data_IF_971722508416
#
_entry.id   IF_971722508416
#
_cell.length_a   1.000
_cell.length_b   1.000
_cell.length_c   1.000
_cell.angle_alpha   90.00
_cell.angle_beta   90.00
_cell.angle_gamma   90.00
#
_symmetry.space_group_name_H-M   'P 1'
#
loop_
_entity.id
_entity.type
_entity.pdbx_description
1 polymer ?
#
# COMPACT_ATOMS: atom_id res chain seq x y z
N UNK A 1 63.66 0.33 54.32
CA UNK A 1 64.10 2.11 54.60
C UNK A 1 64.63 2.01 53.46
N UNK A 2 64.23 3.17 52.85
CA UNK A 2 65.15 4.21 51.89
C UNK A 2 63.89 5.16 51.31
N UNK A 3 64.24 6.14 51.85
CA UNK A 3 63.61 7.52 51.66
C UNK A 3 64.13 7.59 49.84
N UNK A 4 63.16 9.02 49.80
CA UNK A 4 63.49 10.26 48.52
C UNK A 4 62.78 10.18 47.64
N UNK A 5 62.72 11.46 46.78
CA UNK A 5 62.13 12.76 47.34
C UNK A 5 60.80 13.23 46.76
N UNK A 6 60.13 13.74 46.91
CA UNK A 6 59.36 14.94 46.41
C UNK A 6 59.77 16.24 45.67
N UNK A 7 59.47 16.50 44.56
CA UNK A 7 59.50 18.01 44.15
C UNK A 7 58.12 18.70 43.53
N UNK A 8 57.98 19.65 44.00
CA UNK A 8 57.06 20.45 43.71
C UNK A 8 57.16 21.64 42.59
N UNK A 9 56.90 22.57 42.04
CA UNK A 9 55.57 23.17 42.17
C UNK A 9 54.60 23.20 40.27
N UNK A 10 53.56 23.62 40.76
CA UNK A 10 52.73 24.20 39.45
C UNK A 10 53.12 25.35 38.64
N UNK A 11 52.07 25.12 37.68
CA UNK A 11 51.37 26.37 37.58
C UNK A 11 49.77 26.78 36.92
N UNK A 12 49.21 27.47 37.53
CA UNK A 12 48.20 28.05 37.18
C UNK A 12 47.76 28.10 36.01
N UNK A 13 46.58 28.08 35.35
CA UNK A 13 45.77 28.91 34.36
C UNK A 13 44.17 29.04 34.73
N UNK A 14 43.84 30.01 34.78
CA UNK A 14 42.57 30.78 34.86
C UNK A 14 42.28 30.60 33.39
N UNK A 15 40.57 30.47 33.24
CA UNK A 15 39.95 30.39 31.88
C UNK A 15 38.61 30.47 32.05
N UNK A 16 37.64 31.00 32.78
CA UNK A 16 37.06 31.95 31.82
C UNK A 16 36.26 31.79 30.55
N UNK A 17 35.21 31.12 30.93
CA UNK A 17 34.80 31.38 29.25
C UNK A 17 33.33 31.48 29.65
N UNK A 18 32.82 32.74 29.58
CA UNK A 18 31.65 33.47 29.65
C UNK A 18 30.89 33.55 28.33
N UNK A 19 29.51 33.61 28.10
CA UNK A 19 28.86 33.80 26.93
C UNK A 19 28.90 32.80 25.28
N UNK A 20 27.33 32.36 25.81
CA UNK A 20 26.76 32.68 24.15
C UNK A 20 25.07 32.15 24.51
N UNK A 21 24.62 32.27 25.62
CA UNK A 21 23.09 32.21 25.59
C UNK A 21 22.06 33.82 24.60
N UNK A 22 21.84 33.21 23.81
CA UNK A 22 21.39 33.92 22.60
C UNK A 22 21.31 33.37 21.38
N UNK A 23 20.43 32.73 20.68
CA UNK A 23 20.26 32.50 19.83
C UNK A 23 19.38 31.56 19.26
N UNK A 24 18.17 32.07 18.76
CA UNK A 24 17.46 30.76 18.00
C UNK A 24 17.01 29.88 18.88
N UNK A 25 15.44 30.24 19.32
CA UNK A 25 14.00 29.71 19.55
C UNK A 25 12.80 30.67 19.28
N UNK A 26 12.89 30.44 17.89
CA UNK A 26 11.77 31.02 17.22
C UNK A 26 11.47 30.71 15.67
N UNK A 27 11.75 29.06 15.28
CA UNK A 27 11.43 28.57 14.48
C UNK A 27 11.04 27.01 14.19
N UNK A 28 9.69 27.07 14.86
CA UNK A 28 9.14 25.40 15.14
C UNK A 28 7.48 25.98 15.10
N UNK A 29 6.54 26.38 14.62
CA UNK A 29 5.34 26.31 14.16
C UNK A 29 5.17 26.78 12.50
N UNK A 30 5.82 26.72 11.76
CA UNK A 30 5.67 26.21 10.58
C UNK A 30 4.68 24.68 9.90
N UNK A 31 4.01 23.82 10.86
CA UNK A 31 3.65 22.85 10.32
C UNK A 31 2.79 22.98 9.19
N UNK A 32 2.41 22.28 7.99
CA UNK A 32 1.69 22.76 7.16
C UNK A 32 0.26 22.25 7.15
N UNK A 33 -0.21 23.16 7.66
CA UNK A 33 -1.87 22.76 8.00
C UNK A 33 -2.92 23.16 6.84
N UNK A 34 -1.64 22.64 5.49
CA UNK A 34 -2.50 23.15 4.13
C UNK A 34 -3.43 21.71 3.56
N UNK A 35 -2.60 20.69 4.28
CA UNK A 35 -3.14 19.27 3.62
C UNK A 35 -4.35 18.94 4.10
N UNK A 36 -4.84 19.32 4.98
CA UNK A 36 -5.89 18.76 5.54
C UNK A 36 -7.21 19.70 5.76
N UNK A 37 -7.25 20.80 5.21
CA UNK A 37 -8.39 21.47 4.94
C UNK A 37 -9.34 21.38 3.72
N UNK A 38 -9.05 20.60 2.16
CA UNK A 38 -9.45 20.03 1.64
C UNK A 38 -9.79 18.51 1.47
N UNK A 39 -9.70 18.15 2.61
CA UNK A 39 -9.88 16.20 2.42
C UNK A 39 -11.62 16.57 2.99
N UNK A 40 -12.46 17.08 3.49
CA UNK A 40 -13.25 17.43 4.05
C UNK A 40 -15.00 17.53 3.09
N UNK A 41 -14.60 17.67 1.84
CA UNK A 41 -15.70 18.30 1.20
C UNK A 41 -15.65 17.00 0.12
N UNK A 42 -15.66 15.53 0.09
CA UNK A 42 -16.41 14.57 -0.36
C UNK A 42 -16.81 13.79 1.01
N UNK A 43 -17.01 14.15 2.06
CA UNK A 43 -17.77 13.38 2.81
C UNK A 43 -16.93 12.00 3.67
N UNK A 44 -17.74 11.23 4.51
CA UNK A 44 -16.93 10.26 4.98
C UNK A 44 -16.94 9.21 3.95
N UNK A 45 -15.84 7.88 3.75
CA UNK A 45 -15.85 6.54 3.02
C UNK A 45 -17.22 5.54 3.36
N UNK A 46 -18.08 5.66 2.84
CA UNK A 46 -19.58 4.57 2.15
C UNK A 46 -18.95 3.19 2.18
N UNK A 47 -18.61 2.76 3.42
CA UNK A 47 -18.28 1.10 2.28
C UNK A 47 -19.86 0.71 1.95
N UNK A 48 -19.13 -0.52 1.08
CA UNK A 48 -19.92 -1.31 0.30
C UNK A 48 -19.77 -2.82 1.10
N UNK A 49 -18.62 -3.32 0.91
CA UNK A 49 -18.14 -4.34 1.47
C UNK A 49 -16.98 -4.07 2.21
N UNK A 50 -17.05 -4.64 3.88
CA UNK A 50 -15.80 -4.79 4.29
C UNK A 50 -14.68 -5.34 4.09
N UNK A 51 -13.14 -5.02 4.44
CA UNK A 51 -11.83 -5.96 4.27
C UNK A 51 -12.34 -6.98 4.60
N UNK A 52 -12.56 -7.84 5.46
CA UNK A 52 -12.66 -8.69 6.28
C UNK A 52 -13.66 -10.05 5.53
N UNK A 53 -14.99 -9.48 4.83
CA UNK A 53 -15.70 -10.39 3.88
C UNK A 53 -15.00 -10.19 2.91
N UNK A 54 -14.61 -9.05 1.99
CA UNK A 54 -13.78 -9.36 0.84
C UNK A 54 -12.59 -10.42 0.58
N UNK A 55 -11.92 -10.36 1.98
CA UNK A 55 -10.47 -11.28 1.87
C UNK A 55 -11.11 -12.81 2.04
N UNK A 56 -12.40 -13.18 2.77
CA UNK A 56 -13.09 -14.38 2.77
C UNK A 56 -13.87 -14.69 1.48
N UNK A 57 -13.87 -13.95 0.47
CA UNK A 57 -14.52 -14.04 -0.46
C UNK A 57 -13.06 -14.60 -1.71
N UNK A 58 -12.21 -13.92 -1.20
CA UNK A 58 -11.05 -13.84 -2.40
C UNK A 58 -10.12 -14.78 -2.19
N UNK A 59 -10.00 -14.88 -0.53
CA UNK A 59 -9.05 -15.92 -0.42
C UNK A 59 -9.53 -17.43 -0.49
N UNK A 60 -8.61 -18.45 -0.58
CA UNK A 60 -8.84 -20.15 -0.17
C UNK A 60 -9.66 -20.08 0.92
N UNK A 61 -10.81 -21.25 1.62
CA UNK A 61 -11.23 -21.22 2.44
C UNK A 61 -10.25 -22.15 3.61
N UNK A 62 -9.77 -21.93 4.93
CA UNK A 62 -9.29 -22.69 5.88
C UNK A 62 -7.80 -21.91 5.58
N UNK A 63 -7.81 -21.36 4.56
CA UNK A 63 -6.22 -20.62 4.76
C UNK A 63 -5.88 -19.90 6.14
N UNK A 64 -4.32 -20.19 6.52
CA UNK A 64 -4.25 -19.19 7.77
C UNK A 64 -3.96 -17.78 6.56
N UNK A 65 -4.43 -16.61 6.81
CA UNK A 65 -4.19 -15.07 5.95
C UNK A 65 -3.07 -14.63 7.29
N UNK A 66 -2.44 -14.14 6.43
CA UNK A 66 -1.19 -13.35 6.72
C UNK A 66 -1.09 -11.93 6.54
N UNK A 67 -1.18 -10.59 7.20
CA UNK A 67 -0.43 -9.85 6.86
C UNK A 67 1.02 -9.42 6.55
N UNK A 68 1.21 -8.83 5.48
CA UNK A 68 2.46 -8.22 4.77
C UNK A 68 2.48 -7.27 4.57
N UNK A 69 3.79 -6.57 5.32
CA UNK A 69 4.28 -5.03 4.89
C UNK A 69 5.83 -5.22 4.28
N UNK A 70 6.00 -5.26 3.10
CA UNK A 70 6.98 -5.42 2.32
C UNK A 70 7.50 -3.80 1.29
N UNK A 71 8.65 -3.88 0.99
CA UNK A 71 8.88 -2.90 0.11
C UNK A 71 8.91 -4.07 -1.02
N UNK A 72 8.39 -3.72 -2.72
CA UNK A 72 8.99 -4.48 -4.01
C UNK A 72 10.31 -4.78 -4.19
N UNK A 73 10.93 -5.47 -4.63
CA UNK A 73 12.93 -5.29 -5.13
C UNK A 73 13.09 -4.68 -6.33
N UNK A 74 13.45 -4.36 -6.89
CA UNK A 74 14.23 -4.24 -8.04
C UNK A 74 13.69 -4.83 -9.06
N UNK A 75 13.93 -6.43 -8.65
CA UNK A 75 13.79 -7.16 -9.60
C UNK A 75 12.40 -7.98 -10.11
N UNK A 76 11.29 -7.56 -9.00
CA UNK A 76 10.08 -7.76 -9.04
C UNK A 76 9.41 -6.83 -9.35
N UNK A 77 9.89 -5.23 -9.61
CA UNK A 77 9.62 -4.04 -10.62
C UNK A 77 10.17 -4.23 -11.47
N UNK A 78 11.49 -5.04 -12.11
CA UNK A 78 11.75 -5.28 -13.68
C UNK A 78 10.56 -6.20 -14.19
N UNK A 79 10.27 -7.46 -13.05
CA UNK A 79 9.94 -8.52 -13.92
C UNK A 79 8.30 -8.17 -14.23
N UNK A 80 7.85 -7.16 -13.65
CA UNK A 80 5.63 -6.45 -13.47
C UNK A 80 6.09 -5.27 -14.54
N UNK A 81 7.23 -4.94 -14.96
CA UNK A 81 7.31 -3.74 -16.71
C UNK A 81 7.42 -4.70 -17.56
N UNK A 82 7.94 -5.86 -17.60
CA UNK A 82 7.96 -7.06 -18.74
C UNK A 82 7.23 -7.51 -18.82
N UNK A 83 6.85 -8.11 -17.70
CA UNK A 83 5.39 -9.06 -17.96
C UNK A 83 3.83 -8.44 -18.45
N UNK A 84 3.82 -7.01 -17.40
CA UNK A 84 2.47 -6.38 -17.61
C UNK A 84 2.85 -5.25 -18.20
N UNK A 85 3.72 -4.39 -18.35
CA UNK A 85 4.09 -3.00 -19.08
C UNK A 85 3.82 -2.01 -18.14
N UNK A 86 3.69 -2.50 -16.74
CA UNK A 86 3.63 -1.35 -15.99
C UNK A 86 4.45 -0.85 -14.85
N UNK A 87 4.75 0.76 -14.93
CA UNK A 87 5.70 0.32 -13.73
C UNK A 87 5.34 0.69 -12.67
N UNK A 88 5.81 0.03 -11.74
CA UNK A 88 4.74 -0.21 -10.16
C UNK A 88 5.34 1.13 -9.05
N UNK A 89 4.51 1.12 -8.18
CA UNK A 89 5.32 2.24 -7.13
C UNK A 89 6.21 1.68 -6.07
N UNK A 90 7.44 2.36 -5.80
CA UNK A 90 8.11 1.80 -4.82
C UNK A 90 7.63 2.44 -3.45
N UNK A 91 8.16 1.67 -2.69
CA UNK A 91 7.88 1.88 -1.02
C UNK A 91 7.05 1.01 -0.50
N UNK A 92 6.88 0.76 0.36
CA UNK A 92 6.02 -0.04 1.50
C UNK A 92 4.50 -0.77 1.01
N UNK A 93 4.53 -1.67 0.83
CA UNK A 93 3.20 -2.04 0.31
C UNK A 93 2.43 -3.16 1.01
N UNK A 94 1.36 -2.80 1.59
CA UNK A 94 0.42 -4.18 2.54
C UNK A 94 -0.33 -5.00 1.83
N UNK A 95 0.08 -6.30 1.76
CA UNK A 95 -1.20 -6.63 1.57
C UNK A 95 -1.43 -7.87 1.87
N UNK A 96 -2.11 -9.22 1.77
CA UNK A 96 -2.62 -10.49 2.64
C UNK A 96 -2.33 -11.68 2.09
N UNK A 97 -1.25 -12.77 2.53
CA UNK A 97 -1.04 -14.02 2.20
C UNK A 97 -2.44 -14.98 2.45
N UNK A 98 -2.17 -15.54 1.40
CA UNK A 98 -2.99 -17.24 1.92
C UNK A 98 -1.87 -18.56 2.07
N UNK A 99 -2.26 -18.90 3.42
CA UNK A 99 -0.98 -19.49 3.35
C UNK A 99 -1.74 -21.05 3.75
N UNK A 100 -1.58 -22.23 3.15
CA UNK A 100 -1.97 -23.65 3.45
C UNK A 100 -1.10 -24.05 5.38
N UNK A 101 -2.65 -24.45 6.11
CA UNK A 101 -2.01 -24.73 6.96
C UNK A 101 -0.94 -25.31 7.71
N UNK A 102 -0.93 -26.78 6.85
CA UNK A 102 -0.01 -27.64 7.27
C UNK A 102 1.29 -27.98 6.48
N UNK A 103 1.55 -27.12 5.10
CA UNK A 103 2.66 -27.36 4.93
C UNK A 103 3.17 -25.59 4.86
N UNK A 104 2.28 -25.03 4.54
CA UNK A 104 3.08 -23.40 4.90
C UNK A 104 3.15 -22.63 3.62
N UNK A 105 2.69 -23.72 2.70
CA UNK A 105 2.94 -23.40 1.06
C UNK A 105 1.90 -22.41 0.52
N UNK A 106 2.39 -20.97 0.23
CA UNK A 106 2.03 -20.19 -0.47
C UNK A 106 0.15 -19.91 -1.21
N UNK A 107 -0.80 -19.92 -1.40
CA UNK A 107 -2.18 -20.61 -1.57
C UNK A 107 -2.48 -19.37 -2.72
N UNK A 108 -2.05 -17.96 -2.79
CA UNK A 108 -2.60 -17.28 -3.22
C UNK A 108 -1.91 -15.58 -2.28
N UNK A 109 -2.92 -14.66 -2.70
CA UNK A 109 -2.87 -13.61 -1.66
C UNK A 109 -3.87 -12.48 -2.50
N UNK A 110 -4.32 -10.88 -1.93
CA UNK A 110 -5.37 -10.23 -2.01
C UNK A 110 -4.41 -8.67 -1.30
N UNK A 111 -4.99 -8.16 -1.99
CA UNK A 111 -4.31 -6.48 -2.04
C UNK A 111 -5.51 -5.98 -1.88
N UNK A 112 -5.82 -4.77 -0.38
CA UNK A 112 -6.61 -3.81 -0.62
C UNK A 112 -6.07 -2.24 -0.43
N UNK A 113 -6.62 -1.64 -1.12
CA UNK A 113 -5.51 -0.24 -0.92
C UNK A 113 -6.88 0.83 -1.30
N UNK A 114 -6.59 1.93 -0.89
CA UNK A 114 -7.60 2.94 -1.10
C UNK A 114 -6.63 3.86 -1.84
N UNK A 115 -7.16 4.23 -2.75
CA UNK A 115 -7.02 4.76 -3.99
C UNK A 115 -7.85 7.11 -3.71
N UNK A 116 -6.85 7.59 -3.57
CA UNK A 116 -7.09 9.32 -3.37
C UNK A 116 -7.36 9.26 -4.98
N UNK A 117 -8.47 10.02 -4.91
CA UNK A 117 -9.16 11.09 -6.18
C UNK A 117 -9.88 12.17 -5.92
N UNK A 118 -8.94 13.48 -6.44
CA UNK A 118 -9.64 14.83 -6.49
C UNK A 118 -9.90 15.19 -5.28
N UNK A 119 -10.97 14.75 -4.47
CA UNK A 119 -11.33 15.26 -3.50
C UNK A 119 -11.66 14.20 -2.31
N UNK A 120 -11.48 12.88 -2.85
CA UNK A 120 -12.29 11.37 -1.83
C UNK A 120 -11.08 10.79 -2.09
N UNK A 121 -11.60 9.01 -1.84
CA UNK A 121 -11.09 7.94 -2.05
C UNK A 121 -11.88 7.35 -2.08
N UNK A 122 -11.52 5.99 -2.99
CA UNK A 122 -11.73 4.88 -3.58
C UNK A 122 -11.14 3.58 -2.85
N UNK A 123 -11.87 2.56 -2.29
CA UNK A 123 -11.18 1.21 -1.28
C UNK A 123 -11.19 0.15 -2.78
N UNK A 124 -10.07 -0.14 -3.20
CA UNK A 124 -10.41 -1.08 -4.16
C UNK A 124 -9.89 -2.71 -3.39
N UNK A 125 -10.38 -3.46 -4.03
CA UNK A 125 -9.46 -5.27 -3.80
C UNK A 125 -9.15 -6.24 -4.85
N UNK A 126 -8.06 -6.55 -5.08
CA UNK A 126 -7.69 -7.84 -6.16
C UNK A 126 -7.31 -9.13 -5.14
N UNK A 127 -7.67 -10.11 -5.85
CA UNK A 127 -7.30 -11.16 -4.75
C UNK A 127 -6.94 -12.02 -5.99
N UNK A 128 -5.48 -12.69 -5.76
CA UNK A 128 -5.00 -13.87 -6.73
C UNK A 128 -4.34 -15.11 -6.21
N UNK A 129 -4.87 -16.40 -6.97
CA UNK A 129 -4.13 -17.86 -6.60
C UNK A 129 -2.57 -17.59 -6.75
N UNK A 130 -2.33 -18.97 -6.25
CA UNK A 130 -0.66 -19.47 -6.65
C UNK A 130 -0.25 -19.33 -8.37
N UNK A 131 -1.54 -18.94 -8.89
CA UNK A 131 -0.92 -19.49 -10.43
C UNK A 131 -1.42 -18.20 -11.00
N UNK A 132 -1.08 -17.14 -10.02
CA UNK A 132 -1.72 -15.81 -10.53
C UNK A 132 -2.77 -15.67 -11.21
N UNK A 133 -3.69 -15.94 -11.48
CA UNK A 133 -5.20 -15.89 -11.64
C UNK A 133 -6.06 -15.23 -10.45
N UNK A 134 -6.74 -14.76 -11.21
CA UNK A 134 -7.75 -13.51 -10.50
C UNK A 134 -8.62 -14.40 -9.53
N UNK A 135 -8.83 -14.37 -8.19
CA UNK A 135 -9.63 -14.94 -7.30
C UNK A 135 -10.70 -13.73 -7.13
N UNK A 136 -10.96 -12.62 -7.26
CA UNK A 136 -11.95 -11.60 -6.88
C UNK A 136 -11.14 -10.14 -7.53
N UNK A 137 -12.78 -9.19 -7.44
CA UNK A 137 -11.89 -8.17 -7.68
C UNK A 137 -13.13 -7.02 -7.42
N UNK A 138 -12.84 -5.64 -6.77
CA UNK A 138 -13.96 -5.18 -6.39
C UNK A 138 -13.71 -3.68 -5.76
N UNK A 139 -14.67 -2.84 -5.65
CA UNK A 139 -14.82 -1.40 -5.25
C UNK A 139 -15.87 -1.51 -3.57
N UNK A 140 -14.46 -1.92 -2.92
CA UNK A 140 -15.24 -1.87 -1.00
C UNK A 140 -15.75 -0.60 -0.53
N UNK A 141 -15.91 0.50 -1.38
CA UNK A 141 -15.95 1.69 -0.58
C UNK A 141 -15.50 2.97 -1.19
N UNK A 142 -16.32 3.82 -1.48
CA UNK A 142 -16.05 5.13 -2.08
C UNK A 142 -16.18 6.61 -0.86
N UNK A 143 -15.69 7.37 -1.02
CA UNK A 143 -16.26 8.93 -0.28
C UNK A 143 -17.76 9.12 -0.57
N UNK A 144 -18.79 9.65 0.54
CA UNK A 144 -20.10 9.78 0.50
C UNK A 144 -20.33 10.56 -1.14
N UNK A 145 -19.75 11.63 -1.79
CA UNK A 145 -19.79 12.17 -2.99
C UNK A 145 -20.00 11.42 -3.70
N UNK A 146 -18.89 10.61 -3.96
CA UNK A 146 -18.55 9.93 -5.40
C UNK A 146 -19.58 8.58 -5.76
N UNK A 147 -20.32 8.50 -4.37
CA UNK A 147 -21.46 7.17 -4.08
C UNK A 147 -22.33 7.13 -6.05
N UNK A 148 -22.40 7.85 -6.60
CA UNK A 148 -23.38 8.03 -7.31
C UNK A 148 -22.69 7.97 -9.07
N UNK A 149 -21.71 8.02 -8.82
CA UNK A 149 -20.20 8.48 -9.74
C UNK A 149 -19.60 6.67 -10.38
N UNK A 150 -19.96 6.09 -8.73
CA UNK A 150 -20.12 4.35 -9.25
C UNK A 150 -21.32 3.75 -9.21
N UNK A 151 -22.70 3.87 -8.92
CA UNK A 151 -23.53 3.80 -9.13
C UNK A 151 -23.56 2.96 -9.94
N UNK A 152 -23.74 2.89 -11.30
CA UNK A 152 -23.54 2.49 -12.56
C UNK A 152 -22.67 1.36 -12.60
N UNK A 153 -21.57 1.64 -12.10
CA UNK A 153 -19.98 0.05 -12.23
C UNK A 153 -20.67 -0.96 -11.30
N UNK A 154 -21.58 -0.89 -10.47
CA UNK A 154 -21.99 -1.95 -9.19
C UNK A 154 -20.46 -1.73 -8.02
N UNK A 155 -21.70 -1.82 -6.94
CA UNK A 155 -20.61 -1.71 -5.92
C UNK A 155 -20.36 -3.25 -5.27
N UNK A 156 -18.92 -3.20 -4.68
CA UNK A 156 -18.96 -4.63 -4.07
C UNK A 156 -17.71 -5.28 -4.49
N UNK A 157 -18.09 -6.75 -4.50
CA UNK A 157 -17.43 -7.57 -5.62
C UNK A 157 -17.72 -7.95 -6.96
N UNK A 158 -16.60 -7.90 -7.65
CA UNK A 158 -16.98 -7.55 -9.29
C UNK A 158 -17.33 -9.51 -9.23
N UNK A 159 -18.10 -10.23 -10.32
CA UNK A 159 -18.20 -11.03 -10.62
C UNK A 159 -18.09 -11.34 -12.07
N UNK A 160 -17.29 -12.74 -12.75
CA UNK A 160 -17.01 -12.88 -13.92
C UNK A 160 -15.97 -12.37 -14.42
N UNK A 161 -14.53 -12.44 -13.26
CA UNK A 161 -13.28 -12.09 -13.95
C UNK A 161 -12.47 -13.28 -13.33
N UNK A 162 -12.97 -14.24 -12.29
CA UNK A 162 -12.59 -15.55 -11.56
C UNK A 162 -11.87 -16.32 -12.91
N UNK A 163 -10.65 -16.30 -12.11
CA UNK A 163 -9.28 -17.34 -13.36
C UNK A 163 -9.06 -16.80 -14.61
N UNK A 164 -9.39 -15.59 -14.87
CA UNK A 164 -8.61 -14.65 -15.50
C UNK A 164 -7.12 -14.17 -14.92
N UNK A 165 -6.10 -14.16 -16.11
CA UNK A 165 -4.46 -13.84 -15.61
C UNK A 165 -5.03 -12.12 -15.51
N UNK A 166 -3.67 -11.42 -14.58
CA UNK A 166 -4.33 -10.17 -14.74
C UNK A 166 -3.82 -9.57 -16.37
N UNK A 167 -2.91 -10.09 -17.12
CA UNK A 167 -2.66 -9.62 -18.48
C UNK A 167 -4.04 -9.56 -19.29
N UNK A 168 -5.04 -10.45 -19.44
CA UNK A 168 -6.26 -10.53 -20.12
C UNK A 168 -7.18 -9.40 -18.86
N UNK A 169 -6.54 -8.82 -17.95
CA UNK A 169 -7.86 -8.06 -17.18
C UNK A 169 -7.93 -6.66 -17.98
N UNK A 170 -7.42 -5.74 -18.26
CA UNK A 170 -7.43 -4.48 -19.12
C UNK A 170 -8.74 -4.47 -19.84
N UNK A 171 -8.70 -5.83 -21.06
CA UNK A 171 -9.26 -5.53 -22.46
C UNK A 171 -11.08 -5.96 -21.43
N UNK A 172 -11.36 -7.47 -20.42
CA UNK A 172 -12.16 -7.32 -19.61
C UNK A 172 -13.07 -6.37 -18.80
N UNK A 173 -11.51 -5.44 -18.27
CA UNK A 173 -12.61 -3.81 -17.32
C UNK A 173 -12.99 -3.17 -18.15
N UNK A 174 -12.02 -2.79 -19.58
CA UNK A 174 -12.93 -1.99 -20.46
C UNK A 174 -13.89 -2.02 -21.03
N UNK A 175 -14.15 -3.87 -21.65
CA UNK A 175 -15.24 -4.27 -22.25
C UNK A 175 -16.92 -3.86 -21.12
N UNK A 176 -16.57 -3.87 -19.97
CA UNK A 176 -17.58 -4.01 -18.76
C UNK A 176 -17.81 -2.14 -18.44
N UNK A 177 -16.73 -1.70 -17.92
CA UNK A 177 -16.73 -0.55 -17.74
C UNK A 177 -16.18 0.65 -18.21
N UNK A 178 -15.53 0.56 -19.57
CA UNK A 178 -14.51 1.16 -20.35
C UNK A 178 -15.68 2.70 -20.94
N UNK A 179 -16.30 2.08 -21.40
CA UNK A 179 -18.01 3.39 -22.03
C UNK A 179 -18.50 4.42 -21.03
N UNK A 180 -17.42 3.89 -19.53
CA UNK A 180 -17.89 4.77 -19.04
C UNK A 180 -17.53 6.04 -18.65
N UNK A 181 -17.94 7.17 -17.56
CA UNK A 181 -17.42 8.39 -16.69
C UNK A 181 -16.02 8.18 -16.43
N UNK A 182 -15.60 9.39 -16.34
CA UNK A 182 -13.97 9.52 -15.60
C UNK A 182 -13.57 8.67 -14.48
N UNK A 183 -14.58 8.23 -13.10
CA UNK A 183 -14.75 7.84 -12.35
C UNK A 183 -14.17 5.87 -12.68
N UNK A 184 -14.90 5.36 -13.83
CA UNK A 184 -15.36 3.91 -14.23
C UNK A 184 -13.27 3.80 -15.13
N UNK A 185 -13.04 4.63 -15.61
CA UNK A 185 -11.50 4.74 -16.24
C UNK A 185 -10.55 4.69 -15.26
N UNK A 186 -11.03 5.61 -14.41
CA UNK A 186 -9.65 5.41 -12.75
C UNK A 186 -10.07 3.84 -12.64
N UNK A 187 -11.40 3.34 -11.93
CA UNK A 187 -11.38 2.13 -11.67
C UNK A 187 -10.60 1.39 -12.51
N UNK A 188 -10.47 0.91 -13.82
CA UNK A 188 -10.36 -0.04 -14.63
C UNK A 188 -8.47 0.24 -14.26
N UNK A 189 -7.91 1.54 -14.42
CA UNK A 189 -6.36 1.79 -14.13
C UNK A 189 -6.12 1.54 -12.40
N UNK A 190 -6.87 2.06 -11.38
CA UNK A 190 -6.56 1.16 -10.21
C UNK A 190 -6.34 -0.71 -10.39
N UNK A 191 -7.08 -0.93 -10.81
CA UNK A 191 -7.27 -2.40 -10.67
C UNK A 191 -7.23 -3.13 -11.25
N UNK A 192 -6.35 -2.70 -12.69
CA UNK A 192 -4.96 -3.15 -13.09
C UNK A 192 -3.88 -2.90 -12.76
N UNK A 193 -3.59 -1.90 -11.89
CA UNK A 193 -2.20 -1.61 -11.45
C UNK A 193 -2.30 -2.53 -10.36
N UNK A 194 -3.24 -2.43 -9.13
CA UNK A 194 -3.10 -3.58 -8.11
C UNK A 194 -3.50 -4.56 -8.65
N UNK A 195 -3.85 -5.45 -9.53
CA UNK A 195 -3.38 -6.84 -10.05
C UNK A 195 -2.41 -6.97 -10.55
N UNK A 196 -1.06 -6.02 -10.68
CA UNK A 196 0.29 -6.23 -11.41
C UNK A 196 0.93 -6.15 -9.82
N UNK A 197 0.62 -5.04 -9.27
CA UNK A 197 1.53 -5.12 -8.20
C UNK A 197 1.60 -6.28 -7.15
N UNK A 198 0.13 -7.01 -7.29
CA UNK A 198 -0.06 -7.99 -6.14
C UNK A 198 0.50 -9.42 -6.92
N UNK A 199 0.49 -9.42 -8.21
CA UNK A 199 1.57 -10.38 -8.80
C UNK A 199 2.72 -10.47 -8.61
N UNK A 200 3.45 -9.38 -9.05
CA UNK A 200 4.66 -9.11 -8.14
C UNK A 200 4.73 -9.31 -6.88
N UNK A 201 4.00 -8.62 -6.11
CA UNK A 201 4.23 -9.05 -4.57
C UNK A 201 4.74 -10.91 -4.16
N UNK A 202 3.49 -11.28 -4.73
CA UNK A 202 3.69 -12.79 -4.87
C UNK A 202 4.77 -12.98 -5.38
N UNK A 203 4.86 -13.26 -6.60
CA UNK A 203 6.38 -13.25 -7.39
C UNK A 203 7.60 -13.41 -6.36
N UNK A 204 7.68 -12.14 -5.98
CA UNK A 204 9.06 -11.53 -4.87
C UNK A 204 9.14 -12.93 -3.67
N UNK A 205 7.58 -13.21 -2.87
CA UNK A 205 7.63 -13.53 -1.67
C UNK A 205 8.08 -15.65 -2.55
N UNK A 206 7.63 -16.22 -3.05
CA UNK A 206 7.89 -17.03 -3.68
C UNK A 206 9.32 -17.38 -4.28
N UNK A 207 9.95 -16.50 -4.70
CA UNK A 207 11.42 -16.38 -4.89
C UNK A 207 12.29 -16.09 -3.78
N UNK A 208 11.84 -15.57 -2.69
CA UNK A 208 12.62 -15.78 -1.68
C UNK A 208 12.56 -16.69 -0.62
N UNK A 209 12.48 -17.92 -1.27
CA UNK A 209 12.01 -19.38 -0.55
C UNK A 209 13.54 -20.22 -0.85
#
# INVERSE_FOLDING_TARGET
>A
MHSMPNPSPAPRRRARALAALLGATLACLAAPQAAWAHAGHAGPLVRFVSTKHALKAMLPRGAKIVRRKQELSEEARRWAKERFGVELPGGLHTFFLARDRASGRVLGGALVREEHYRHGSARVAVGLDDRLRLTGLGLLGVSKKYTIDFEALGKGLFRGFEGLAPEALPERLEARFGHGSLPARKLVGWLKQDAALLAALLHQVEGSR
#
